data_IF_786201855703
#
_entry.id   IF_786201855703
#
_cell.length_a   1.000
_cell.length_b   1.000
_cell.length_c   1.000
_cell.angle_alpha   90.00
_cell.angle_beta   90.00
_cell.angle_gamma   90.00
#
_symmetry.space_group_name_H-M   'P 1'
#
loop_
_entity.id
_entity.type
_entity.pdbx_description
1 polymer ?
#
# COMPACT_ATOMS: atom_id res chain seq x y z
N UNK A 1 26.30 -24.83 -58.09
CA UNK A 1 27.18 -25.56 -56.59
C UNK A 1 26.67 -24.79 -55.52
N UNK A 2 26.64 -25.25 -54.29
CA UNK A 2 26.20 -24.32 -53.29
C UNK A 2 27.41 -23.13 -52.43
N UNK A 3 26.44 -21.88 -51.92
CA UNK A 3 27.01 -21.63 -50.61
C UNK A 3 27.06 -19.98 -50.64
N UNK A 4 26.86 -19.04 -50.05
CA UNK A 4 26.53 -19.78 -48.35
C UNK A 4 26.01 -17.98 -47.96
N UNK A 5 24.22 -18.09 -48.06
CA UNK A 5 23.81 -16.62 -47.94
C UNK A 5 23.70 -16.84 -45.69
N UNK A 6 24.63 -16.50 -45.52
CA UNK A 6 24.50 -16.35 -43.48
C UNK A 6 23.46 -15.03 -43.60
N UNK A 7 22.34 -16.05 -43.18
CA UNK A 7 21.57 -14.99 -42.27
C UNK A 7 21.64 -14.70 -40.93
N UNK A 8 22.14 -13.74 -40.17
CA UNK A 8 22.68 -12.98 -39.08
C UNK A 8 20.75 -13.12 -38.17
N UNK A 9 20.56 -13.66 -37.62
CA UNK A 9 19.67 -13.79 -36.61
C UNK A 9 20.12 -13.09 -35.33
N UNK A 10 20.02 -11.70 -35.23
CA UNK A 10 20.18 -11.22 -34.38
C UNK A 10 19.08 -11.38 -33.29
N UNK A 11 18.78 -12.32 -32.71
CA UNK A 11 18.47 -13.09 -31.53
C UNK A 11 18.51 -11.82 -30.45
N UNK A 12 17.30 -10.86 -30.67
CA UNK A 12 17.31 -9.89 -29.49
C UNK A 12 16.57 -10.51 -28.60
N UNK A 13 17.55 -10.90 -27.52
CA UNK A 13 17.39 -11.63 -25.67
C UNK A 13 17.15 -10.82 -25.35
N UNK A 14 15.71 -10.12 -25.27
CA UNK A 14 14.77 -9.56 -24.75
C UNK A 14 15.14 -10.08 -22.65
N UNK A 15 16.08 -9.27 -22.24
CA UNK A 15 16.50 -9.82 -20.95
C UNK A 15 15.13 -9.39 -20.03
N UNK A 16 14.37 -10.03 -20.22
CA UNK A 16 13.14 -9.44 -19.24
C UNK A 16 13.89 -9.54 -17.63
N UNK A 17 14.21 -8.43 -17.59
CA UNK A 17 14.57 -8.19 -16.20
C UNK A 17 13.44 -8.44 -15.35
N UNK A 18 13.92 -9.76 -14.78
CA UNK A 18 12.48 -10.21 -13.77
C UNK A 18 12.38 -9.34 -12.70
N UNK A 19 11.21 -8.49 -13.04
CA UNK A 19 10.98 -7.59 -11.47
C UNK A 19 10.69 -8.93 -10.99
N UNK A 20 11.23 -8.67 -9.65
CA UNK A 20 10.66 -9.84 -8.63
C UNK A 20 9.35 -9.18 -7.98
N UNK A 21 8.07 -10.01 -9.01
CA UNK A 21 6.94 -9.57 -9.05
C UNK A 21 6.47 -10.38 -7.59
N UNK A 22 5.19 -10.16 -6.73
CA UNK A 22 4.74 -10.52 -5.88
C UNK A 22 4.15 -12.10 -6.73
N UNK A 23 4.21 -12.92 -5.82
CA UNK A 23 3.26 -14.16 -5.71
C UNK A 23 1.92 -13.88 -5.50
N UNK A 24 1.06 -14.35 -6.18
CA UNK A 24 0.01 -14.45 -5.85
C UNK A 24 -1.14 -14.40 -4.49
N UNK A 25 0.16 -15.20 -3.64
CA UNK A 25 -0.62 -15.61 -2.45
C UNK A 25 0.26 -14.17 -1.36
N UNK A 26 1.44 -13.44 -1.73
CA UNK A 26 1.80 -12.48 -1.49
C UNK A 26 1.17 -11.47 -1.74
N UNK A 27 0.55 -11.17 -2.53
CA UNK A 27 -0.86 -10.06 -3.23
C UNK A 27 -2.03 -10.53 -2.53
N UNK A 28 -2.37 -11.33 -2.42
CA UNK A 28 -3.08 -11.77 -1.97
C UNK A 28 -3.63 -11.65 -0.66
N UNK A 29 -2.40 -11.85 0.33
CA UNK A 29 -1.94 -11.58 1.68
C UNK A 29 -1.36 -9.99 2.12
N UNK A 30 -1.52 -9.33 1.68
CA UNK A 30 -0.96 -8.20 1.42
C UNK A 30 -2.68 -7.15 1.30
N UNK A 31 -3.12 -7.65 0.27
CA UNK A 31 -4.32 -6.81 -0.06
C UNK A 31 -5.26 -6.88 1.21
N UNK A 32 -5.77 -8.88 1.34
CA UNK A 32 -6.41 -8.87 2.86
C UNK A 32 -6.51 -8.02 3.94
N UNK A 33 -4.76 -8.01 4.18
CA UNK A 33 -4.28 -7.17 5.05
C UNK A 33 -5.36 -6.06 5.56
N UNK A 34 -4.99 -5.14 4.12
CA UNK A 34 -5.59 -3.80 3.96
C UNK A 34 -7.08 -3.70 4.41
N UNK A 35 -7.79 -4.98 3.26
CA UNK A 35 -8.83 -4.75 3.47
C UNK A 35 -9.93 -5.23 4.66
N UNK A 36 -9.49 -5.90 5.65
CA UNK A 36 -9.63 -6.57 6.65
C UNK A 36 -9.73 -5.32 8.01
N UNK A 37 -8.42 -4.53 7.55
CA UNK A 37 -8.64 -3.51 8.77
C UNK A 37 -9.30 -2.36 8.37
N UNK A 38 -9.52 -2.24 6.63
CA UNK A 38 -10.52 -1.28 6.20
C UNK A 38 -12.24 -1.34 6.58
N UNK A 39 -12.40 -2.77 6.75
CA UNK A 39 -13.72 -3.09 6.97
C UNK A 39 -13.86 -2.96 8.26
N UNK A 40 -12.94 -3.47 9.26
CA UNK A 40 -13.16 -3.39 11.04
C UNK A 40 -13.20 -1.92 11.35
N UNK A 41 -12.87 -0.78 10.40
CA UNK A 41 -12.84 0.77 10.92
C UNK A 41 -14.34 0.70 10.23
N UNK A 42 -14.40 0.53 8.89
CA UNK A 42 -15.56 1.02 8.82
C UNK A 42 -16.81 0.81 9.47
N UNK A 43 -16.96 -0.59 10.55
CA UNK A 43 -17.42 -0.99 11.13
C UNK A 43 -17.44 -0.67 12.45
N UNK A 44 -16.82 0.28 12.91
CA UNK A 44 -16.51 0.84 13.57
C UNK A 44 -15.45 0.10 15.10
N UNK A 45 -14.77 -0.92 14.44
CA UNK A 45 -14.23 -2.34 15.56
C UNK A 45 -12.90 -1.55 15.60
N UNK A 46 -12.20 -0.68 15.41
CA UNK A 46 -10.83 -0.76 14.90
C UNK A 46 -10.49 0.34 16.67
N UNK A 47 -9.66 0.70 17.04
CA UNK A 47 -9.06 0.77 18.50
C UNK A 47 -8.39 1.98 17.64
N UNK A 48 -8.63 3.18 18.52
CA UNK A 48 -7.90 4.57 18.43
C UNK A 48 -6.88 4.70 19.83
N UNK A 49 -6.05 5.57 19.86
CA UNK A 49 -4.86 5.27 20.88
C UNK A 49 -6.01 6.04 22.24
N UNK A 50 -6.91 6.22 21.96
CA UNK A 50 -7.97 6.60 23.46
C UNK A 50 -9.32 6.11 22.67
N UNK A 51 -10.10 5.34 23.19
CA UNK A 51 -11.55 4.78 22.56
C UNK A 51 -11.44 4.34 21.46
N UNK A 52 -12.17 4.00 20.74
CA UNK A 52 -12.24 3.83 19.11
C UNK A 52 -12.27 4.54 17.56
N UNK A 53 -12.10 4.29 16.62
CA UNK A 53 -12.55 4.72 15.97
C UNK A 53 -13.83 5.25 15.71
N UNK A 54 -14.06 6.10 14.86
CA UNK A 54 -15.43 5.62 14.16
C UNK A 54 -15.67 5.27 13.56
N UNK A 55 -16.96 4.94 13.19
CA UNK A 55 -17.10 3.98 11.79
C UNK A 55 -17.13 5.01 10.81
N UNK A 56 -16.89 4.54 9.49
CA UNK A 56 -17.08 5.02 8.04
C UNK A 56 -17.82 5.10 7.33
N UNK A 57 -18.90 5.57 6.73
CA UNK A 57 -20.01 5.08 5.31
C UNK A 57 -19.51 4.86 4.07
N UNK A 58 -18.60 5.62 3.74
CA UNK A 58 -17.72 5.61 2.34
C UNK A 58 -16.59 4.75 1.64
N UNK A 59 -16.13 4.35 2.69
CA UNK A 59 -14.73 2.98 2.77
C UNK A 59 -14.82 2.78 1.83
N UNK A 60 -13.55 2.51 0.64
CA UNK A 60 -13.98 1.60 -0.64
C UNK A 60 -12.99 0.12 -0.65
N UNK A 61 -13.82 -0.76 -1.17
CA UNK A 61 -12.94 -1.48 -1.08
C UNK A 61 -11.69 -1.78 -1.76
N UNK A 62 -10.46 -2.20 -1.58
CA UNK A 62 -9.02 -2.10 -2.55
C UNK A 62 -9.20 -2.98 -3.67
N UNK A 63 -9.13 -2.95 -4.56
CA UNK A 63 -8.61 -4.54 -5.34
C UNK A 63 -6.62 -4.10 -5.59
N UNK A 64 -6.07 -4.69 -5.89
CA UNK A 64 -4.45 -5.36 -6.03
C UNK A 64 -3.96 -4.95 -7.49
N UNK A 65 -3.12 -4.05 -7.83
CA UNK A 65 -3.34 -3.31 -9.26
C UNK A 65 -1.68 -3.66 -9.23
N UNK A 66 -1.57 -4.86 -10.48
CA UNK A 66 -0.12 -5.02 -11.17
C UNK A 66 0.83 -3.55 -11.48
N UNK A 67 0.09 -3.00 -12.32
CA UNK A 67 0.68 -1.51 -12.51
C UNK A 67 1.06 -0.84 -11.38
N UNK A 68 0.54 -0.23 -10.10
CA UNK A 68 1.51 -0.14 -9.09
C UNK A 68 2.00 -0.64 -8.31
N UNK A 69 1.92 -2.35 -8.11
CA UNK A 69 2.82 -3.16 -7.84
C UNK A 69 4.61 -3.11 -8.68
N UNK A 70 4.39 -2.79 -9.78
CA UNK A 70 5.74 -2.86 -10.85
C UNK A 70 6.21 -1.40 -10.32
N UNK A 71 5.55 -0.43 -10.08
CA UNK A 71 6.71 1.11 -9.55
C UNK A 71 6.59 0.86 -8.20
N UNK A 72 6.15 0.56 -7.09
CA UNK A 72 6.95 0.46 -5.35
C UNK A 72 7.70 -0.99 -6.28
N UNK A 73 7.67 -2.34 -6.46
CA UNK A 73 8.76 -2.89 -6.44
C UNK A 73 10.39 -2.15 -7.16
N UNK A 74 9.88 -1.73 -8.42
CA UNK A 74 11.20 -0.74 -9.02
C UNK A 74 11.59 0.73 -7.89
N UNK A 75 10.70 0.92 -7.40
CA UNK A 75 11.19 1.69 -6.11
C UNK A 75 12.22 1.16 -4.66
N UNK A 76 11.84 0.15 -4.44
CA UNK A 76 11.69 -0.98 -3.25
C UNK A 76 13.20 -1.23 -3.53
N UNK A 77 13.24 -2.27 -5.04
CA UNK A 77 14.77 -2.63 -5.60
C UNK A 77 15.80 -1.48 -5.84
N UNK A 78 15.61 -0.27 -5.63
CA UNK A 78 16.78 0.85 -5.37
C UNK A 78 17.38 1.11 -4.15
N UNK A 79 16.59 0.54 -3.34
CA UNK A 79 17.16 0.02 -1.85
C UNK A 79 17.22 1.80 -1.04
N UNK A 80 16.84 2.86 -1.50
CA UNK A 80 17.28 4.10 -1.15
C UNK A 80 16.68 4.63 0.12
N UNK A 81 15.92 3.57 0.78
CA UNK A 81 15.01 3.34 2.45
C UNK A 81 14.37 4.74 2.60
N UNK A 82 13.42 5.66 1.40
CA UNK A 82 13.25 7.04 1.37
C UNK A 82 11.89 6.79 0.53
N UNK A 83 11.37 7.63 0.85
CA UNK A 83 10.00 7.69 -0.23
C UNK A 83 10.63 8.33 -1.28
N UNK A 84 9.86 7.93 -2.40
CA UNK A 84 10.22 8.28 -3.81
C UNK A 84 9.52 10.07 -3.98
N UNK A 85 10.57 10.76 -4.76
CA UNK A 85 10.94 12.20 -4.99
C UNK A 85 9.22 12.72 -4.90
N UNK A 86 9.12 13.95 -4.39
CA UNK A 86 7.65 14.29 -4.73
C UNK A 86 7.65 14.98 -6.54
N UNK A 87 8.53 15.29 -7.23
CA UNK A 87 8.69 14.92 -8.74
C UNK A 87 8.18 13.86 -9.39
N UNK A 88 8.34 13.10 -8.95
CA UNK A 88 8.19 11.40 -9.61
C UNK A 88 7.28 10.92 -8.94
N UNK A 89 6.77 11.72 -8.08
CA UNK A 89 5.78 10.66 -7.07
C UNK A 89 4.29 10.48 -7.81
N UNK A 90 4.07 9.38 -8.40
CA UNK A 90 2.61 9.59 -8.81
C UNK A 90 1.38 8.44 -7.89
N UNK A 91 2.17 7.80 -7.14
CA UNK A 91 0.38 7.12 -5.66
C UNK A 91 1.05 7.98 -4.74
N UNK A 92 0.22 6.71 -3.47
CA UNK A 92 0.35 7.38 -2.23
C UNK A 92 1.43 6.44 -2.09
N UNK A 93 1.95 6.29 -0.67
CA UNK A 93 3.26 5.62 -0.33
C UNK A 93 3.24 5.33 0.72
N UNK A 94 3.77 4.03 1.33
CA UNK A 94 4.27 3.57 3.04
C UNK A 94 5.44 2.61 2.70
N UNK A 95 6.06 3.23 3.93
CA UNK A 95 7.71 2.15 3.48
C UNK A 95 7.70 1.50 5.25
N UNK A 96 8.29 0.50 4.78
CA UNK A 96 8.76 -0.21 6.26
C UNK A 96 10.40 -0.45 6.29
N UNK A 97 11.38 -0.54 7.10
CA UNK A 97 12.35 -0.97 6.67
C UNK A 97 12.94 -2.24 7.94
N UNK A 98 13.47 -2.91 7.40
CA UNK A 98 13.72 -3.97 8.28
C UNK A 98 15.02 -4.94 8.94
N UNK A 99 15.81 -4.70 9.73
CA UNK A 99 17.00 -5.34 10.03
C UNK A 99 17.16 -6.92 9.65
N UNK A 100 16.61 -7.19 9.70
CA UNK A 100 16.28 -8.99 9.28
C UNK A 100 16.50 -9.33 7.90
N UNK A 101 17.90 -9.62 7.09
CA UNK A 101 17.43 -10.30 5.94
C UNK A 101 16.83 -11.58 5.88
N UNK A 102 16.42 -12.12 6.91
CA UNK A 102 16.20 -13.46 6.39
C UNK A 102 14.00 -12.97 6.59
N UNK A 103 13.98 -12.35 6.85
CA UNK A 103 12.10 -11.93 6.85
C UNK A 103 11.62 -12.59 5.33
N UNK A 104 10.42 -13.17 5.13
CA UNK A 104 10.52 -13.82 3.93
C UNK A 104 9.55 -12.69 3.32
N UNK A 105 9.41 -12.36 1.86
CA UNK A 105 8.56 -11.26 1.01
C UNK A 105 6.96 -11.17 2.27
N UNK A 106 6.27 -12.55 2.16
CA UNK A 106 4.68 -12.28 2.47
C UNK A 106 4.99 -11.52 4.15
N UNK A 107 6.00 -12.47 4.80
CA UNK A 107 6.31 -11.86 6.41
C UNK A 107 6.39 -10.41 6.30
N UNK A 108 7.25 -9.76 5.49
CA UNK A 108 7.80 -8.49 5.90
C UNK A 108 6.52 -7.36 5.07
N UNK A 109 5.50 -8.19 4.25
CA UNK A 109 4.12 -7.35 3.67
C UNK A 109 3.76 -7.41 5.22
N UNK A 110 3.12 -7.92 5.49
CA UNK A 110 1.94 -8.65 6.35
C UNK A 110 2.93 -7.85 8.32
N UNK A 111 4.06 -7.48 8.27
CA UNK A 111 4.46 -7.03 8.97
C UNK A 111 4.15 -5.55 8.87
N UNK A 112 4.46 -4.58 7.86
CA UNK A 112 4.14 -3.96 7.69
C UNK A 112 2.92 -2.96 8.07
N UNK A 113 2.08 -3.69 6.93
CA UNK A 113 0.86 -3.56 6.90
C UNK A 113 0.24 -3.52 8.54
N UNK A 114 0.88 -4.60 9.36
CA UNK A 114 -0.07 -4.34 11.23
C UNK A 114 0.68 -2.73 11.87
N UNK A 115 2.18 -3.09 11.29
CA UNK A 115 2.83 -1.81 11.76
C UNK A 115 2.35 -0.61 11.82
N UNK A 116 1.80 -0.17 10.22
CA UNK A 116 1.40 0.85 9.77
C UNK A 116 0.10 1.15 10.21
N UNK A 117 -0.96 0.30 10.30
CA UNK A 117 -1.96 0.44 10.89
C UNK A 117 -2.11 0.57 12.20
N UNK A 118 -1.23 0.16 13.07
CA UNK A 118 -1.23 -0.16 14.76
C UNK A 118 -0.54 1.22 14.85
N UNK A 119 -0.20 2.41 13.95
CA UNK A 119 0.06 3.59 13.92
C UNK A 119 -0.89 4.76 15.23
N UNK A 120 -2.68 3.76 14.97
CA UNK A 120 -3.35 4.44 15.50
C UNK A 120 -4.26 4.34 17.00
N UNK A 121 -3.46 2.96 17.28
CA UNK A 121 -3.43 2.69 18.58
C UNK A 121 -2.22 3.20 19.31
N UNK A 122 -0.85 3.76 18.61
CA UNK A 122 0.08 4.34 18.98
C UNK A 122 0.45 5.55 19.47
N UNK A 123 -0.47 6.45 18.25
CA UNK A 123 -0.32 7.65 18.18
C UNK A 123 -1.42 8.33 18.26
N UNK A 124 -2.50 8.13 17.65
CA UNK A 124 -4.24 8.37 17.62
C UNK A 124 -4.17 9.42 16.76
N UNK A 125 -5.56 9.46 16.33
CA UNK A 125 -6.02 10.22 15.23
C UNK A 125 -7.33 11.44 16.15
N UNK A 126 -7.47 12.58 15.91
CA UNK A 126 -8.58 13.19 16.80
C UNK A 126 -9.74 12.86 15.99
N UNK A 127 -10.64 13.41 16.38
CA UNK A 127 -12.00 12.58 16.45
C UNK A 127 -12.38 13.41 15.21
N UNK A 128 -11.95 14.48 14.62
CA UNK A 128 -12.64 14.92 13.82
C UNK A 128 -11.66 14.08 11.95
N UNK A 129 -10.97 13.43 12.26
CA UNK A 129 -10.22 12.72 11.27
C UNK A 129 -9.14 13.48 10.11
N UNK A 130 -9.02 14.78 10.28
CA UNK A 130 -8.39 15.62 9.52
C UNK A 130 -7.14 15.04 9.83
N UNK A 131 -6.11 15.06 8.13
CA UNK A 131 -4.69 15.20 7.80
C UNK A 131 -4.22 16.35 8.68
N UNK A 132 -3.18 16.52 8.78
CA UNK A 132 -2.79 17.76 9.61
C UNK A 132 -0.97 17.42 9.28
N UNK A 133 -0.65 18.80 8.86
CA UNK A 133 1.13 18.70 9.59
C UNK A 133 1.66 18.24 10.33
N UNK A 134 0.65 18.09 11.98
CA UNK A 134 1.16 18.03 13.24
C UNK A 134 1.16 16.52 13.47
N UNK A 135 0.01 15.56 12.64
CA UNK A 135 -0.18 14.43 12.74
C UNK A 135 0.43 13.57 11.92
N UNK A 136 0.65 14.07 10.60
CA UNK A 136 0.77 13.54 9.38
C UNK A 136 2.29 12.66 9.66
N UNK A 137 3.36 13.43 10.17
CA UNK A 137 4.20 12.45 10.16
C UNK A 137 4.52 11.62 11.17
N UNK A 138 3.56 11.08 11.96
CA UNK A 138 3.52 10.33 13.29
C UNK A 138 2.33 9.33 12.63
N UNK A 139 1.03 9.34 11.40
CA UNK A 139 0.26 8.73 11.57
C UNK A 139 -0.44 8.42 9.97
N UNK A 140 0.39 8.81 9.31
CA UNK A 140 0.71 9.25 7.63
C UNK A 140 0.46 7.67 7.05
N UNK A 141 0.98 6.78 7.36
CA UNK A 141 0.74 5.34 7.12
C UNK A 141 -0.30 4.65 7.21
N UNK A 142 -0.94 4.72 8.48
CA UNK A 142 -2.16 4.10 9.18
C UNK A 142 -3.47 5.10 8.09
N UNK A 143 -3.51 6.73 8.30
CA UNK A 143 -3.96 7.46 7.41
C UNK A 143 -4.27 7.16 6.22
N UNK A 144 -2.93 7.20 5.44
CA UNK A 144 -3.11 6.19 4.07
C UNK A 144 -4.08 4.87 3.90
N UNK A 145 -3.40 3.92 4.58
CA UNK A 145 -4.25 2.69 4.34
C UNK A 145 -5.95 2.73 5.05
N UNK A 146 -5.85 4.33 5.73
CA UNK A 146 -7.59 3.91 5.76
C UNK A 146 -8.44 4.74 4.59
N UNK A 147 -7.92 5.27 4.07
CA UNK A 147 -8.08 6.47 3.39
C UNK A 147 -9.16 6.04 2.41
N UNK A 148 -10.28 6.74 2.56
CA UNK A 148 -11.84 5.95 1.89
C UNK A 148 -11.77 6.16 0.38
N UNK A 149 -10.95 7.25 -0.03
CA UNK A 149 -10.87 7.23 -1.72
C UNK A 149 -9.70 6.22 -2.73
N UNK A 150 -8.98 5.87 -1.68
CA UNK A 150 -7.73 4.87 -2.32
C UNK A 150 -8.38 3.72 -2.86
N UNK A 151 -8.14 3.54 -4.14
CA UNK A 151 -9.24 2.37 -5.11
C UNK A 151 -8.06 0.94 -4.74
N UNK A 152 -6.93 0.87 -4.83
CA UNK A 152 -6.33 -0.02 -5.63
C UNK A 152 -4.59 0.15 -4.80
N UNK A 153 -4.29 -0.89 -4.48
CA UNK A 153 -2.57 -1.07 -3.65
C UNK A 153 -1.82 -2.26 -4.57
N UNK A 154 -0.58 -1.57 -4.93
CA UNK A 154 0.51 -2.63 -5.18
C UNK A 154 1.76 -2.22 -4.34
N UNK A 155 2.31 -3.46 -4.19
CA UNK A 155 3.54 -3.71 -3.41
C UNK A 155 4.96 -4.08 -3.87
N UNK A 156 6.12 -3.84 -3.50
CA UNK A 156 6.90 -4.00 -3.38
C UNK A 156 8.27 -4.60 -2.14
N UNK A 157 9.01 -5.78 -2.43
CA UNK A 157 9.82 -5.76 -1.10
C UNK A 157 11.27 -6.11 -1.72
N UNK A 158 12.23 -5.35 -1.05
CA UNK A 158 13.46 -5.68 -1.37
C UNK A 158 14.75 -5.93 -0.66
N UNK A 159 15.16 -7.05 -1.20
CA UNK A 159 16.67 -7.12 0.09
C UNK A 159 17.98 -6.29 -0.68
N UNK A 160 18.20 -5.75 0.38
CA UNK A 160 19.48 -4.75 0.30
C UNK A 160 20.37 -4.66 1.41
N UNK A 161 21.03 -5.71 0.89
CA UNK A 161 22.45 -6.23 1.52
C UNK A 161 23.43 -5.12 1.99
N UNK A 162 23.56 -4.39 1.45
CA UNK A 162 24.77 -3.01 1.67
C UNK A 162 23.54 -1.42 2.57
N UNK A 163 22.59 -1.86 2.43
CA UNK A 163 21.31 -0.97 3.01
C UNK A 163 21.90 -1.25 4.64
N UNK A 164 21.63 -0.28 5.58
CA UNK A 164 21.51 0.07 6.97
C UNK A 164 20.32 -1.10 7.15
N UNK A 165 18.81 -1.10 6.99
CA UNK A 165 17.69 -1.87 6.79
C UNK A 165 17.86 -3.00 5.89
N UNK A 166 17.96 -4.21 6.00
CA UNK A 166 18.38 -5.21 5.13
C UNK A 166 17.38 -5.89 4.03
N UNK A 167 15.57 -5.66 4.76
CA UNK A 167 14.58 -5.60 3.91
C UNK A 167 13.98 -4.54 3.89
N UNK A 168 13.63 -4.37 2.71
CA UNK A 168 12.97 -3.05 2.81
C UNK A 168 11.97 -3.53 1.60
N UNK A 169 10.05 -2.67 2.46
CA UNK A 169 9.01 -2.88 1.58
C UNK A 169 8.18 -1.52 1.22
N UNK A 170 7.69 -1.17 0.73
CA UNK A 170 7.20 -0.22 -0.36
C UNK A 170 5.67 -0.67 -0.68
N UNK A 171 4.55 -0.48 -0.17
CA UNK A 171 3.64 -0.36 -0.96
C UNK A 171 2.84 1.20 -1.42
N UNK A 172 2.43 1.11 -2.24
CA UNK A 172 1.70 2.36 -3.02
C UNK A 172 0.42 2.13 -3.09
N UNK A 173 -0.29 3.59 -3.18
CA UNK A 173 -1.63 3.27 -3.36
C UNK A 173 -2.28 4.15 -4.97
N UNK A 174 -3.21 3.72 -5.38
CA UNK A 174 -3.80 4.74 -6.22
C UNK A 174 -5.23 5.69 -5.75
N UNK A 175 -5.19 7.20 -6.50
CA UNK A 175 -5.96 7.63 -5.78
C UNK A 175 -4.96 8.11 -4.64
N UNK A 176 -4.18 8.42 -4.25
CA UNK A 176 -3.16 9.02 -3.51
C UNK A 176 -4.28 9.79 -2.14
N UNK A 177 -3.72 9.16 -1.21
CA UNK A 177 -4.62 10.27 0.36
C UNK A 177 -3.57 10.83 0.77
N UNK A 178 -3.94 11.58 2.03
CA UNK A 178 -3.33 12.16 3.06
C UNK A 178 -3.31 13.81 2.51
N UNK A 179 -3.63 14.55 1.52
CA UNK A 179 -3.81 15.63 1.66
C UNK A 179 -4.61 16.22 2.67
N UNK A 180 -3.56 17.15 3.14
CA UNK A 180 -3.61 18.11 3.73
C UNK A 180 -4.83 18.73 4.50
N UNK A 181 -5.38 18.58 5.34
CA UNK A 181 -6.68 19.17 5.40
C UNK A 181 -7.98 18.79 5.07
N UNK A 182 -8.13 17.68 4.40
CA UNK A 182 -8.82 16.48 4.12
C UNK A 182 -9.28 15.74 5.41
N UNK A 183 -10.09 15.20 5.11
CA UNK A 183 -11.15 14.11 6.23
C UNK A 183 -10.53 12.47 5.68
N UNK A 184 -9.91 11.41 6.60
CA UNK A 184 -9.44 10.19 5.99
C UNK A 184 -10.93 9.51 5.43
N UNK A 185 -12.02 9.42 6.07
CA UNK A 185 -12.95 9.10 5.68
C UNK A 185 -14.14 9.93 5.87
N UNK A 186 -15.76 9.69 5.66
CA UNK A 186 -16.69 10.60 6.31
C UNK A 186 -17.01 9.50 7.34
N UNK A 187 -17.59 10.08 8.44
CA UNK A 187 -18.34 9.72 9.71
C UNK A 187 -19.82 8.83 9.40
N UNK A 188 -19.63 7.76 9.95
CA UNK A 188 -21.39 7.54 9.75
C UNK A 188 -21.52 5.88 9.86
N UNK A 189 -22.88 5.17 9.48
CA UNK A 189 -23.04 3.55 9.51
C UNK A 189 -22.18 2.87 8.22
N UNK A 190 -21.82 2.29 8.75
CA UNK A 190 -20.85 1.49 7.04
C UNK A 190 -21.75 1.25 6.19
N UNK A 191 -21.50 1.31 5.06
CA UNK A 191 -22.07 1.26 3.71
C UNK A 191 -22.75 2.29 3.19
N UNK A 192 -23.14 3.34 4.34
CA UNK A 192 -24.42 4.40 3.98
C UNK A 192 -23.50 5.48 2.98
N UNK A 193 -22.29 5.62 2.43
CA UNK A 193 -22.09 6.66 1.56
C UNK A 193 -21.24 5.75 0.43
N UNK A 194 -21.67 4.54 -0.04
CA UNK A 194 -21.37 4.25 -1.17
C UNK A 194 -22.47 3.88 -2.57
N UNK A 195 -23.22 4.75 -2.53
CA UNK A 195 -24.21 4.94 -3.36
C UNK A 195 -25.04 3.49 -4.49
N UNK A 196 -24.91 3.28 -5.94
CA UNK A 196 -25.58 2.42 -6.08
C UNK A 196 -24.62 1.37 -6.59
N UNK A 197 -23.10 1.73 -6.39
CA UNK A 197 -22.46 0.24 -6.57
C UNK A 197 -22.54 -0.58 -5.85
N UNK A 198 -23.13 -0.39 -4.33
CA UNK A 198 -23.61 -1.59 -3.43
C UNK A 198 -22.55 -1.51 -2.40
N UNK A 199 -22.31 -1.98 -1.26
CA UNK A 199 -21.37 -2.81 -0.33
C UNK A 199 -21.16 -3.93 -0.20
N UNK A 200 -20.12 -4.34 0.36
CA UNK A 200 -19.93 -5.65 0.70
C UNK A 200 -18.98 -5.52 2.10
N UNK A 201 -19.26 -5.93 3.24
CA UNK A 201 -18.70 -6.36 4.87
C UNK A 201 -18.24 -4.46 5.18
N UNK A 202 -19.00 -3.59 5.16
CA UNK A 202 -18.82 -2.08 5.31
C UNK A 202 -18.00 -1.58 4.26
N UNK A 203 -17.59 -2.23 3.18
CA UNK A 203 -16.78 -1.45 2.61
C UNK A 203 -17.47 -1.45 1.17
N UNK A 204 -17.21 0.03 0.25
CA UNK A 204 -17.79 -0.04 -1.11
C UNK A 204 -17.53 -0.36 -2.15
N UNK A 205 -18.35 -1.04 -3.03
CA UNK A 205 -17.68 -1.68 -4.52
C UNK A 205 -17.50 -0.19 -4.82
N UNK A 206 -16.11 -0.87 -6.22
CA UNK A 206 -15.19 0.08 -6.87
C UNK A 206 -16.28 0.23 -8.47
#
# INVERSE_FOLDING_TARGET
MCRNLILLFVTVLIILIEINALTLDEQNAVLACHNNFRASLANGKEQNKTGMLPSGMNIKKLTYSKVVEASATNWANKCTQSHTPSNQRKYGENLAMDGNAKLTTKDALLKACKNWWGEFKKVGIQASLVVNGNNFIKIGHATQMAWAETTEIGCGVAKCPNAPYKTYTVCQYNKPGNYLGQVVYKKGKACGGCGSKGCSNGLCNN
#
